data_IF_087390056630
#
_entry.id   IF_087390056630
#
_cell.length_a   1.000
_cell.length_b   1.000
_cell.length_c   1.000
_cell.angle_alpha   90.00
_cell.angle_beta   90.00
_cell.angle_gamma   90.00
#
_symmetry.space_group_name_H-M   'P 1'
#
loop_
_entity.id
_entity.type
_entity.pdbx_description
1 polymer ?
#
# COMPACT_ATOMS: atom_id res chain seq x y z
N UNK A 1 -1.43 -18.37 -2.12
CA UNK A 1 0.15 -18.22 -2.01
C UNK A 1 0.97 -18.55 -0.61
N UNK A 2 1.28 -20.15 -0.02
CA UNK A 2 1.57 -20.43 0.61
C UNK A 2 2.78 -19.62 1.58
N UNK A 3 2.58 -18.70 2.50
CA UNK A 3 3.61 -18.03 2.89
C UNK A 3 4.07 -18.95 4.43
N UNK A 4 4.94 -19.79 4.28
CA UNK A 4 5.87 -20.33 5.28
C UNK A 4 5.96 -18.79 6.42
N UNK A 5 5.95 -19.18 7.90
CA UNK A 5 5.66 -18.86 8.97
C UNK A 5 7.13 -18.59 9.12
N UNK A 6 8.26 -19.32 8.53
CA UNK A 6 9.73 -19.02 8.18
C UNK A 6 9.42 -17.28 8.23
N UNK A 7 8.97 -17.10 6.54
CA UNK A 7 8.98 -16.21 5.98
C UNK A 7 8.42 -14.64 6.64
N UNK A 8 7.83 -14.80 7.51
CA UNK A 8 6.94 -13.84 8.02
C UNK A 8 7.83 -13.31 9.05
N UNK A 9 8.63 -13.89 10.27
CA UNK A 9 9.88 -14.21 10.79
C UNK A 9 10.93 -13.04 10.41
N UNK A 10 10.87 -13.73 9.14
CA UNK A 10 11.83 -12.45 8.19
C UNK A 10 11.88 -11.25 7.96
N UNK A 11 10.15 -10.94 7.81
CA UNK A 11 10.06 -9.54 7.36
C UNK A 11 9.38 -8.43 8.57
N UNK A 12 9.75 -9.28 9.62
CA UNK A 12 8.96 -8.62 11.02
C UNK A 12 10.48 -8.05 11.38
N UNK A 13 11.50 -8.56 11.30
CA UNK A 13 13.17 -8.84 11.49
C UNK A 13 13.56 -7.30 10.88
N UNK A 14 13.80 -7.94 9.63
CA UNK A 14 13.80 -6.59 8.32
C UNK A 14 12.77 -5.19 9.13
N UNK A 15 12.01 -5.66 9.14
CA UNK A 15 11.17 -3.98 9.48
C UNK A 15 11.24 -3.82 10.22
N UNK A 16 11.96 -4.39 11.14
CA UNK A 16 12.70 -3.51 13.31
C UNK A 16 14.04 -3.65 12.79
N UNK A 17 14.76 -4.04 12.17
CA UNK A 17 16.08 -3.41 11.74
C UNK A 17 15.69 -1.89 10.73
N UNK A 18 15.10 -1.95 9.58
CA UNK A 18 15.11 -0.52 9.07
C UNK A 18 14.24 0.71 9.90
N UNK A 19 13.86 0.19 11.09
CA UNK A 19 12.89 1.01 11.93
C UNK A 19 14.45 1.68 12.99
N UNK A 20 15.30 0.65 13.40
CA UNK A 20 16.25 0.92 14.01
C UNK A 20 17.41 1.96 13.28
N UNK A 21 17.68 1.55 12.03
CA UNK A 21 18.64 2.50 11.30
C UNK A 21 17.87 3.54 11.02
N UNK A 22 16.36 4.02 10.66
CA UNK A 22 16.05 4.94 10.65
C UNK A 22 15.96 5.85 12.01
N UNK A 23 15.78 5.15 13.05
CA UNK A 23 16.23 6.25 14.17
C UNK A 23 17.46 6.32 14.64
N UNK A 24 18.83 5.63 14.29
CA UNK A 24 19.96 5.81 14.42
C UNK A 24 20.55 7.12 13.35
N UNK A 25 19.87 7.27 12.40
CA UNK A 25 19.70 8.77 11.44
C UNK A 25 20.92 8.19 10.35
N UNK A 26 21.00 6.97 9.60
CA UNK A 26 21.79 6.32 8.98
C UNK A 26 21.15 6.11 7.89
N UNK A 27 20.64 7.76 6.63
CA UNK A 27 18.88 7.18 6.31
C UNK A 27 19.55 6.68 4.90
N UNK A 28 20.79 6.40 4.47
CA UNK A 28 21.50 6.01 3.26
C UNK A 28 21.04 4.88 3.37
N UNK A 29 21.17 3.94 3.94
CA UNK A 29 20.77 2.55 4.19
C UNK A 29 19.15 1.88 4.46
N UNK A 30 18.52 3.21 5.26
CA UNK A 30 17.24 3.17 5.02
C UNK A 30 16.49 3.39 3.48
N UNK A 31 17.05 4.18 2.64
CA UNK A 31 17.25 4.66 1.41
C UNK A 31 16.69 3.42 0.37
N UNK A 32 18.12 2.98 0.87
CA UNK A 32 18.69 1.77 -0.04
C UNK A 32 17.79 0.48 -0.18
N UNK A 33 17.65 0.54 1.29
CA UNK A 33 16.57 -0.71 1.92
C UNK A 33 15.05 -0.97 1.30
N UNK A 34 14.46 0.67 1.44
CA UNK A 34 13.51 0.83 0.86
C UNK A 34 13.50 0.89 -1.03
N UNK A 35 14.71 1.09 -1.87
CA UNK A 35 14.50 1.06 -2.83
C UNK A 35 14.13 -0.26 -3.59
N UNK A 36 14.87 -1.31 -2.85
CA UNK A 36 15.34 -2.67 -2.77
C UNK A 36 13.78 -3.05 -2.49
N UNK A 37 13.00 -3.04 -1.84
CA UNK A 37 11.18 -3.41 -1.17
C UNK A 37 10.78 -2.88 -2.41
N UNK A 38 10.93 -1.36 -2.62
CA UNK A 38 9.93 -0.95 -3.56
C UNK A 38 10.15 -1.99 -4.99
N UNK A 39 11.29 -1.77 -5.07
CA UNK A 39 11.25 -2.75 -6.66
C UNK A 39 10.88 -4.15 -6.83
N UNK A 40 11.31 -4.96 -5.49
CA UNK A 40 10.73 -6.02 -5.49
C UNK A 40 9.07 -6.20 -5.35
N UNK A 41 8.26 -5.24 -4.27
CA UNK A 41 6.90 -5.37 -4.52
C UNK A 41 6.24 -4.72 -5.86
N UNK A 42 7.16 -4.26 -6.26
CA UNK A 42 6.90 -3.54 -7.90
C UNK A 42 6.40 -4.12 -9.04
N UNK A 43 7.29 -5.60 -8.55
CA UNK A 43 7.72 -6.40 -9.86
C UNK A 43 6.55 -6.97 -10.61
N UNK A 44 5.50 -7.35 -10.05
CA UNK A 44 4.37 -7.51 -10.54
C UNK A 44 3.33 -6.27 -11.14
N UNK A 45 3.35 -4.95 -10.54
CA UNK A 45 2.80 -4.22 -10.97
C UNK A 45 1.65 -4.09 -9.79
N UNK A 46 1.77 -4.77 -8.60
CA UNK A 46 0.46 -5.17 -7.88
C UNK A 46 -0.92 -5.82 -8.75
N UNK A 47 -0.42 -6.28 -9.49
CA UNK A 47 -1.12 -7.43 -10.22
C UNK A 47 -2.19 -8.58 -9.03
N UNK A 48 -0.75 -8.93 -8.64
CA UNK A 48 -1.16 -9.50 -7.69
C UNK A 48 -2.29 -9.18 -6.42
N UNK A 49 -2.20 -8.22 -5.88
CA UNK A 49 -3.36 -7.57 -4.96
C UNK A 49 -4.35 -7.16 -5.92
N UNK A 50 -4.77 -6.70 -6.93
CA UNK A 50 -5.45 -6.69 -7.85
C UNK A 50 -6.25 -7.80 -8.18
N UNK A 51 -5.99 -8.65 -8.41
CA UNK A 51 -6.36 -10.18 -8.64
C UNK A 51 -6.91 -10.56 -6.90
N UNK A 52 -6.31 -10.04 -6.38
CA UNK A 52 -6.94 -10.77 -4.61
C UNK A 52 -8.43 -9.60 -4.00
N UNK A 53 -8.22 -8.90 -4.63
CA UNK A 53 -9.41 -7.92 -4.68
C UNK A 53 -10.25 -8.21 -5.23
N UNK A 54 -10.27 -8.53 -6.64
CA UNK A 54 -11.41 -9.09 -7.30
C UNK A 54 -12.08 -10.40 -6.91
N UNK A 55 -11.33 -11.07 -6.23
CA UNK A 55 -11.83 -12.41 -5.55
C UNK A 55 -12.41 -12.11 -4.50
N UNK A 56 -12.09 -11.47 -3.41
CA UNK A 56 -12.66 -10.97 -2.31
C UNK A 56 -14.22 -10.19 -2.82
N UNK A 57 -14.37 -8.60 -3.57
CA UNK A 57 -15.02 -8.36 -3.75
C UNK A 57 -15.98 -9.49 -4.34
N UNK A 58 -15.81 -10.36 -5.03
CA UNK A 58 -16.13 -11.14 -5.83
C UNK A 58 -17.12 -12.22 -4.63
N UNK A 59 -16.33 -12.83 -4.39
CA UNK A 59 -16.65 -13.91 -3.10
C UNK A 59 -17.76 -13.56 -1.49
N UNK A 60 -17.59 -12.02 -1.29
CA UNK A 60 -17.93 -11.43 -0.10
C UNK A 60 -18.91 -10.09 -0.86
N UNK A 61 -19.05 -9.89 -2.19
CA UNK A 61 -20.35 -9.09 -2.60
C UNK A 61 -19.82 -7.17 -2.27
N UNK A 62 -18.84 -7.30 -2.54
CA UNK A 62 -18.24 -5.83 -1.75
C UNK A 62 -18.54 -4.84 -2.77
N UNK A 63 -19.15 -3.47 -2.76
CA UNK A 63 -19.05 -2.53 -3.47
C UNK A 63 -17.14 -1.86 -3.40
N UNK A 64 -16.90 -1.62 -2.89
CA UNK A 64 -15.27 -1.25 -2.79
C UNK A 64 -14.33 -2.08 -2.02
N UNK A 65 -13.08 -2.35 -2.30
CA UNK A 65 -11.81 -2.87 -1.40
C UNK A 65 -10.89 -2.25 -1.68
N UNK A 66 -10.64 -1.64 -0.08
CA UNK A 66 -9.43 -0.74 -0.10
C UNK A 66 -8.06 -1.43 0.06
N UNK A 67 -7.05 -1.55 -0.07
CA UNK A 67 -5.75 -2.29 0.20
C UNK A 67 -4.49 -1.18 -0.03
N UNK A 68 -3.46 -1.59 0.60
CA UNK A 68 -2.63 -0.32 0.83
C UNK A 68 -0.91 -1.40 -0.09
N UNK A 69 0.28 -1.48 0.83
CA UNK A 69 1.33 -2.34 0.60
C UNK A 69 2.16 -2.29 -0.77
N UNK A 70 1.27 -1.94 -1.83
CA UNK A 70 2.14 -2.16 -3.12
C UNK A 70 3.18 -0.80 -3.93
N UNK A 71 2.92 0.52 -2.67
CA UNK A 71 3.25 1.27 -2.79
C UNK A 71 3.00 2.33 -4.63
N UNK A 72 1.49 1.39 -4.75
CA UNK A 72 1.49 1.92 -5.98
C UNK A 72 -0.16 2.19 -5.82
N UNK A 73 -0.39 3.92 -5.83
CA UNK A 73 -1.41 4.12 -6.04
C UNK A 73 -2.55 4.05 -7.69
N UNK A 74 -3.57 3.80 -6.89
CA UNK A 74 -4.42 3.21 -7.97
C UNK A 74 -6.15 3.41 -7.37
N UNK A 75 -7.07 3.63 -8.63
CA UNK A 75 -7.83 3.75 -8.13
C UNK A 75 -9.12 3.48 -9.57
N UNK A 76 -9.60 2.05 -9.13
CA UNK A 76 -10.15 0.98 -10.67
C UNK A 76 -11.47 0.17 -10.31
N UNK A 77 -12.20 0.96 -11.39
CA UNK A 77 -13.82 -0.40 -11.52
C UNK A 77 -13.13 -1.54 -12.00
N UNK A 78 -13.08 -2.87 -10.80
CA UNK A 78 -13.14 -4.06 -11.03
C UNK A 78 -14.31 -4.77 -11.83
N UNK A 79 -14.25 -5.83 -12.43
CA UNK A 79 -14.95 -6.62 -13.56
C UNK A 79 -16.31 -6.84 -12.93
N UNK A 80 -16.69 -7.08 -11.69
CA UNK A 80 -17.87 -7.15 -10.68
C UNK A 80 -18.52 -5.73 -10.65
N UNK A 81 -17.69 -4.76 -11.11
CA UNK A 81 -18.51 -3.44 -10.87
C UNK A 81 -17.79 -3.04 -9.64
N UNK A 82 -17.32 -3.45 -8.97
CA UNK A 82 -16.53 -3.12 -7.24
C UNK A 82 -15.35 -1.80 -7.39
N UNK A 83 -15.20 -0.64 -6.73
CA UNK A 83 -14.35 -0.17 -6.74
C UNK A 83 -12.70 -0.74 -6.07
N UNK A 84 -11.73 -1.00 -6.58
CA UNK A 84 -11.11 -1.24 -6.59
C UNK A 84 -9.71 0.30 -5.86
N UNK A 85 -8.95 0.34 -4.53
CA UNK A 85 -8.36 1.47 -4.07
C UNK A 85 -7.21 1.55 -3.51
N UNK A 86 -6.29 1.83 -3.74
CA UNK A 86 -5.02 1.41 -3.24
C UNK A 86 -4.11 3.03 -3.28
N UNK A 87 -3.66 3.26 -1.66
CA UNK A 87 -3.42 4.61 -1.49
C UNK A 87 -1.89 4.94 -1.98
N UNK A 88 -1.01 3.87 -2.56
CA UNK A 88 0.19 3.79 -2.26
C UNK A 88 0.95 4.09 -1.08
N UNK A 89 1.99 4.31 -1.12
CA UNK A 89 2.98 5.03 0.32
C UNK A 89 2.84 6.20 0.66
N UNK A 90 3.10 6.68 2.00
CA UNK A 90 3.26 7.78 2.36
C UNK A 90 4.65 8.20 2.17
N UNK A 91 5.42 7.89 1.88
CA UNK A 91 6.77 8.48 2.26
C UNK A 91 7.26 9.37 1.03
N UNK A 92 7.07 9.22 0.11
CA UNK A 92 6.96 10.43 -1.34
C UNK A 92 5.68 11.22 -1.66
N UNK A 93 4.33 10.31 -1.25
CA UNK A 93 3.43 12.07 -1.39
C UNK A 93 2.15 11.05 -0.33
N UNK A 94 1.82 11.94 0.64
CA UNK A 94 0.62 11.83 1.63
C UNK A 94 -0.65 11.72 0.74
N UNK A 95 -0.96 10.64 0.37
CA UNK A 95 -2.42 10.49 -0.37
C UNK A 95 -3.18 9.33 0.86
N UNK A 96 -4.35 10.29 0.62
CA UNK A 96 -5.69 9.39 1.51
C UNK A 96 -7.13 8.74 0.25
N UNK A 97 -7.52 8.26 0.27
CA UNK A 97 -8.98 7.45 -0.36
C UNK A 97 -10.04 8.65 1.11
N UNK A 98 -10.95 9.21 0.06
CA UNK A 98 -12.10 9.91 0.55
C UNK A 98 -12.92 9.21 -0.23
N UNK A 99 -14.28 8.64 0.24
CA UNK A 99 -15.22 7.80 0.01
C UNK A 99 -16.34 8.19 0.76
N UNK A 100 -17.17 8.61 -0.31
CA UNK A 100 -18.57 8.96 -0.32
C UNK A 100 -19.91 8.00 -0.09
N UNK A 101 -20.06 7.13 0.57
CA UNK A 101 -21.31 5.88 0.97
C UNK A 101 -22.48 6.60 0.32
N UNK A 102 -23.02 7.96 0.19
CA UNK A 102 -24.36 8.04 -0.34
C UNK A 102 -24.26 8.26 -1.52
N UNK A 103 -23.27 9.09 -2.09
CA UNK A 103 -23.04 9.12 -3.88
C UNK A 103 -22.68 7.85 -4.29
N UNK A 104 -22.03 7.15 -3.43
CA UNK A 104 -20.98 6.30 -3.71
C UNK A 104 -20.36 6.38 -5.04
N UNK A 105 -18.99 8.08 -4.48
CA UNK A 105 -17.60 7.84 -5.17
C UNK A 105 -16.92 7.82 -4.33
N UNK A 106 -15.91 7.57 -5.11
CA UNK A 106 -14.43 6.86 -4.73
C UNK A 106 -13.27 8.60 -5.22
N UNK A 107 -12.57 8.51 -3.99
CA UNK A 107 -11.31 9.70 -4.77
C UNK A 107 -10.05 9.79 -4.25
N UNK A 108 -8.87 9.51 -4.86
CA UNK A 108 -7.67 9.83 -4.11
C UNK A 108 -7.33 11.34 -3.95
N UNK A 109 -6.87 11.51 -3.18
CA UNK A 109 -6.75 12.94 -2.56
C UNK A 109 -5.29 13.40 -1.66
N UNK A 110 -4.53 13.88 -2.04
CA UNK A 110 -3.12 14.19 -1.39
C UNK A 110 -3.88 15.65 -0.16
N UNK A 111 -2.60 15.18 1.28
CA UNK A 111 -2.64 15.49 1.66
C UNK A 111 -1.66 16.98 1.28
N UNK A 112 -2.38 18.17 1.55
CA UNK A 112 -2.02 19.68 1.13
C UNK A 112 -0.57 19.90 2.21
N UNK A 113 -0.44 19.32 2.89
CA UNK A 113 0.69 19.31 4.02
C UNK A 113 2.02 18.39 3.48
N UNK A 114 3.16 19.25 3.39
CA UNK A 114 4.43 18.03 3.52
C UNK A 114 4.16 16.86 4.54
N UNK A 115 4.85 15.74 3.84
CA UNK A 115 4.52 14.34 4.51
C UNK A 115 5.06 14.82 5.73
N UNK A 116 6.65 15.54 5.91
CA UNK A 116 7.08 15.67 7.69
C UNK A 116 6.03 16.42 8.40
N UNK A 117 5.00 16.86 8.07
CA UNK A 117 4.13 17.69 9.02
C UNK A 117 3.57 16.63 9.30
N UNK A 118 2.44 15.91 8.16
CA UNK A 118 1.19 15.05 8.82
C UNK A 118 1.98 13.61 9.66
N UNK A 119 3.17 13.16 9.95
CA UNK A 119 3.69 12.27 10.08
C UNK A 119 4.98 12.56 11.97
N UNK A 120 4.56 14.12 12.20
CA UNK A 120 4.51 14.34 13.43
C UNK A 120 3.34 13.94 14.74
#
# INVERSE_FOLDING_TARGET
LYSNAFTFRMTDIYLWLAGVLKRMGIRFLYDVAYDFDHRVNMRDGGLALLKAAQRLATERRLDCVVMGHTHLERLERLPNGAMYINTGDCQQRCIYASIDTRLRTYELKHFQESPQQVLK
#
